data_IF_827675113230
#
_entry.id   IF_827675113230
#
_cell.length_a   1.000
_cell.length_b   1.000
_cell.length_c   1.000
_cell.angle_alpha   90.00
_cell.angle_beta   90.00
_cell.angle_gamma   90.00
#
_symmetry.space_group_name_H-M   'P 1'
#
loop_
_entity.id
_entity.type
_entity.pdbx_description
1 polymer ?
#
# COMPACT_ATOMS: atom_id res chain seq x y z
N UNK A 1 4.22 -7.36 -14.02
CA UNK A 1 4.66 -5.92 -14.84
C UNK A 1 5.81 -6.70 -15.55
N UNK A 2 7.22 -6.36 -14.85
CA UNK A 2 8.14 -6.79 -16.08
C UNK A 2 8.48 -8.25 -16.95
N UNK A 3 7.58 -9.12 -15.71
CA UNK A 3 7.80 -10.71 -16.10
C UNK A 3 6.78 -10.74 -17.54
N UNK A 4 5.52 -9.75 -17.07
CA UNK A 4 4.68 -10.06 -18.42
C UNK A 4 4.47 -9.17 -19.63
N UNK A 5 5.32 -7.87 -19.17
CA UNK A 5 5.89 -6.97 -20.72
C UNK A 5 6.94 -7.11 -20.95
N UNK A 6 7.79 -8.02 -20.48
CA UNK A 6 8.55 -8.31 -21.35
C UNK A 6 10.09 -6.86 -21.40
N UNK A 7 9.44 -6.40 -20.41
CA UNK A 7 10.22 -4.79 -20.47
C UNK A 7 10.72 -4.35 -18.96
N UNK A 8 11.97 -4.31 -18.33
CA UNK A 8 11.70 -3.17 -16.79
C UNK A 8 11.28 -1.63 -16.91
N UNK A 9 11.23 -1.30 -18.33
CA UNK A 9 10.45 0.16 -18.31
C UNK A 9 8.81 0.11 -18.86
N UNK A 10 8.26 -0.74 -18.93
CA UNK A 10 6.81 -1.30 -18.83
C UNK A 10 6.16 0.15 -18.74
N UNK A 11 7.00 0.82 -17.51
CA UNK A 11 5.54 1.95 -16.86
C UNK A 11 5.76 3.55 -18.24
N UNK A 12 6.78 2.98 -19.02
CA UNK A 12 6.85 4.15 -20.06
C UNK A 12 5.59 4.12 -21.08
N UNK A 13 5.27 2.93 -21.01
CA UNK A 13 4.45 2.78 -22.24
C UNK A 13 2.92 2.74 -21.95
N UNK A 14 2.58 3.98 -22.50
CA UNK A 14 1.05 4.52 -22.29
C UNK A 14 0.04 3.58 -22.72
N UNK A 15 0.30 2.74 -23.40
CA UNK A 15 -0.65 1.36 -23.72
C UNK A 15 -1.27 0.69 -22.72
N UNK A 16 -0.52 0.27 -21.87
CA UNK A 16 -0.67 -0.39 -20.73
C UNK A 16 -1.72 0.74 -19.74
N UNK A 17 -1.71 1.88 -19.33
CA UNK A 17 -2.80 2.65 -19.07
C UNK A 17 -4.22 2.91 -19.73
N UNK A 18 -5.42 3.32 -18.76
CA UNK A 18 -6.19 3.69 -19.36
C UNK A 18 -6.44 4.80 -20.06
N UNK A 19 -6.53 4.89 -21.38
CA UNK A 19 -6.64 6.03 -22.04
C UNK A 19 -7.72 7.58 -21.49
N UNK A 20 -7.17 8.30 -21.64
CA UNK A 20 -8.03 9.94 -21.50
C UNK A 20 -7.95 10.13 -20.03
N UNK A 21 -8.02 9.18 -18.81
CA UNK A 21 -7.79 10.01 -17.16
C UNK A 21 -6.52 9.58 -16.84
N UNK A 22 -5.72 9.35 -17.46
CA UNK A 22 -4.77 8.89 -16.87
C UNK A 22 -3.26 10.15 -17.95
N UNK A 23 -2.94 11.18 -16.83
CA UNK A 23 -2.10 12.18 -17.43
C UNK A 23 -0.56 11.31 -17.46
N UNK A 24 -0.36 10.79 -18.41
CA UNK A 24 0.80 9.56 -18.57
C UNK A 24 1.82 10.64 -18.87
N UNK A 25 2.04 11.42 -18.99
CA UNK A 25 3.09 12.40 -19.34
C UNK A 25 3.56 12.55 -18.15
N UNK A 26 2.55 13.64 -17.45
CA UNK A 26 2.84 14.08 -16.12
C UNK A 26 3.52 13.41 -15.59
N UNK A 27 2.98 11.89 -15.25
CA UNK A 27 3.60 10.94 -14.68
C UNK A 27 4.73 10.44 -15.25
N UNK A 28 5.22 10.68 -16.40
CA UNK A 28 6.66 10.73 -17.05
C UNK A 28 7.75 12.17 -16.29
N UNK A 29 7.23 13.05 -16.52
CA UNK A 29 7.95 14.15 -16.05
C UNK A 29 7.86 14.33 -14.19
N UNK A 30 7.06 13.96 -13.74
CA UNK A 30 6.88 13.40 -12.29
C UNK A 30 8.00 12.60 -11.75
N UNK A 31 8.42 11.61 -12.46
CA UNK A 31 9.24 9.96 -12.34
C UNK A 31 10.42 10.95 -12.63
N UNK A 32 10.90 11.35 -13.54
CA UNK A 32 12.11 12.11 -14.13
C UNK A 32 12.60 13.47 -12.98
N UNK A 33 11.49 14.16 -12.53
CA UNK A 33 12.01 14.82 -11.49
C UNK A 33 12.25 14.54 -9.98
N UNK A 34 11.71 13.30 -9.68
CA UNK A 34 12.25 12.39 -8.54
C UNK A 34 13.60 11.63 -9.22
N UNK A 35 13.89 11.16 -9.59
CA UNK A 35 14.94 10.68 -10.22
C UNK A 35 15.74 11.35 -10.10
N UNK A 36 16.08 12.64 -10.96
CA UNK A 36 16.77 13.67 -10.83
C UNK A 36 17.36 14.30 -9.30
N UNK A 37 16.24 14.47 -8.63
CA UNK A 37 16.75 14.61 -6.98
C UNK A 37 17.09 13.73 -6.50
N UNK A 38 16.84 12.51 -6.72
CA UNK A 38 17.54 11.62 -5.69
C UNK A 38 18.99 11.46 -5.60
N UNK A 39 19.21 11.21 -4.76
CA UNK A 39 20.26 11.17 -4.01
C UNK A 39 21.24 9.77 -3.67
N UNK A 40 20.16 8.64 -3.66
CA UNK A 40 20.57 7.12 -3.38
C UNK A 40 21.60 6.82 -4.37
N UNK A 41 22.15 5.85 -3.83
CA UNK A 41 23.57 4.92 -4.24
C UNK A 41 22.93 4.79 -5.09
N UNK A 42 21.89 3.70 -5.58
CA UNK A 42 21.46 3.27 -6.75
C UNK A 42 21.30 4.17 -7.52
N UNK A 43 20.78 5.23 -7.38
CA UNK A 43 20.46 6.12 -8.82
C UNK A 43 21.59 6.73 -9.44
N UNK A 44 22.59 7.12 -8.47
CA UNK A 44 24.08 7.73 -9.13
C UNK A 44 24.56 6.95 -9.62
N UNK A 45 24.63 5.64 -9.14
CA UNK A 45 25.15 4.31 -10.36
C UNK A 45 24.11 4.46 -11.34
N UNK A 46 23.27 4.28 -11.29
CA UNK A 46 22.65 4.14 -12.68
C UNK A 46 22.71 5.04 -13.52
N UNK A 47 22.58 6.66 -13.30
CA UNK A 47 23.08 8.09 -14.11
C UNK A 47 24.85 8.34 -14.47
N UNK A 48 25.41 7.47 -13.79
CA UNK A 48 26.53 7.11 -14.14
C UNK A 48 27.30 6.79 -15.01
N UNK A 49 26.43 4.85 -15.47
CA UNK A 49 26.77 3.96 -16.07
C UNK A 49 25.77 3.86 -17.44
N UNK A 50 24.73 4.46 -17.13
CA UNK A 50 23.57 4.46 -18.31
C UNK A 50 23.12 5.82 -18.96
N UNK A 51 23.41 6.22 -20.21
CA UNK A 51 22.49 7.09 -20.89
C UNK A 51 21.15 6.78 -21.32
N UNK A 52 20.99 5.90 -21.60
CA UNK A 52 19.98 5.26 -22.55
C UNK A 52 19.05 3.94 -21.60
N UNK A 53 17.96 3.72 -21.29
CA UNK A 53 17.01 4.98 -21.51
C UNK A 53 17.69 5.62 -20.55
N UNK A 54 17.09 6.63 -20.01
CA UNK A 54 16.86 8.00 -19.14
C UNK A 54 16.93 7.67 -18.08
N UNK A 55 15.44 7.64 -18.15
CA UNK A 55 14.75 6.81 -16.97
C UNK A 55 15.05 5.31 -16.32
N UNK A 56 15.30 5.21 -14.96
CA UNK A 56 15.69 4.35 -14.41
C UNK A 56 14.85 2.70 -14.54
N UNK A 57 15.00 1.74 -14.66
CA UNK A 57 13.81 0.14 -14.54
C UNK A 57 12.80 0.84 -13.22
N UNK A 58 11.62 0.01 -13.54
CA UNK A 58 10.65 0.32 -12.78
C UNK A 58 10.72 0.12 -11.35
N UNK A 59 11.67 -1.42 -11.48
CA UNK A 59 11.91 -1.85 -9.49
C UNK A 59 12.80 -0.45 -8.99
N UNK A 60 13.49 0.19 -9.86
CA UNK A 60 14.47 1.32 -9.36
C UNK A 60 13.41 2.53 -8.86
N UNK A 61 12.66 2.84 -9.98
CA UNK A 61 11.43 3.61 -9.81
C UNK A 61 10.74 3.56 -8.69
N UNK A 62 10.62 2.61 -7.96
CA UNK A 62 9.48 1.92 -6.93
C UNK A 62 10.14 2.81 -5.98
N UNK A 63 11.64 2.66 -5.59
CA UNK A 63 12.43 2.92 -4.19
C UNK A 63 12.49 4.90 -4.57
N UNK A 64 12.11 5.39 -5.01
CA UNK A 64 12.25 6.96 -5.32
C UNK A 64 11.02 7.86 -5.49
N UNK A 65 9.72 6.93 -5.39
CA UNK A 65 8.72 7.29 -5.51
C UNK A 65 7.53 7.49 -4.50
N UNK A 66 6.46 8.01 -4.59
CA UNK A 66 5.81 7.90 -3.46
C UNK A 66 4.67 6.89 -3.42
N UNK A 67 4.57 6.37 -2.23
CA UNK A 67 2.78 5.20 -1.94
C UNK A 67 1.93 5.57 -3.03
N UNK A 68 1.60 7.08 -3.10
CA UNK A 68 0.93 7.82 -3.29
C UNK A 68 0.58 7.41 -5.03
N UNK A 69 1.84 7.64 -5.67
CA UNK A 69 1.62 7.52 -7.20
C UNK A 69 1.88 5.90 -7.40
N UNK A 70 2.32 4.87 -6.46
CA UNK A 70 1.61 3.78 -6.61
C UNK A 70 0.53 3.17 -6.54
N UNK A 71 -0.20 4.13 -5.56
CA UNK A 71 -1.45 4.37 -5.95
C UNK A 71 -2.53 4.50 -6.80
N UNK A 72 -2.08 5.55 -7.58
CA UNK A 72 -2.72 6.03 -8.71
C UNK A 72 -2.12 5.34 -9.63
N UNK A 73 -1.05 4.69 -9.97
CA UNK A 73 -0.89 3.98 -10.78
C UNK A 73 -1.22 2.75 -10.84
N UNK A 74 -1.87 1.73 -9.83
CA UNK A 74 -2.22 0.80 -10.02
C UNK A 74 -3.72 1.01 -10.19
N UNK A 75 -4.19 2.06 -9.66
CA UNK A 75 -5.77 2.27 -10.42
C UNK A 75 -5.59 2.76 -11.61
N UNK A 76 -4.93 2.84 -12.53
CA UNK A 76 -4.88 3.42 -13.73
C UNK A 76 -4.37 2.19 -14.90
N UNK A 77 -4.11 1.53 -14.18
CA UNK A 77 -4.06 -0.05 -15.39
C UNK A 77 -5.30 -0.01 -15.95
N UNK A 78 -5.02 -0.22 -16.96
CA UNK A 78 -5.95 -0.47 -17.96
C UNK A 78 -6.55 -2.19 -18.42
N UNK A 79 -5.74 -2.74 -18.21
CA UNK A 79 -6.07 -4.25 -17.85
C UNK A 79 -6.38 -4.81 -16.80
N UNK A 80 -7.49 -5.07 -17.02
CA UNK A 80 -8.09 -5.84 -15.77
C UNK A 80 -7.32 -6.97 -14.65
N UNK A 81 -7.10 -7.94 -15.70
CA UNK A 81 -6.19 -9.07 -15.09
C UNK A 81 -4.57 -8.64 -14.68
N UNK A 82 -3.94 -7.31 -15.06
CA UNK A 82 -2.98 -6.84 -14.27
C UNK A 82 -3.47 -6.62 -12.81
N UNK A 83 -4.23 -5.72 -12.65
CA UNK A 83 -4.95 -5.99 -11.63
C UNK A 83 -5.04 -6.87 -10.43
N UNK A 84 -6.04 -7.91 -11.01
CA UNK A 84 -5.89 -8.97 -10.69
C UNK A 84 -4.82 -10.29 -9.93
N UNK A 85 -3.69 -10.12 -11.46
CA UNK A 85 -2.46 -11.19 -11.14
C UNK A 85 -1.41 -10.60 -9.51
N UNK A 86 -1.47 -8.83 -9.45
CA UNK A 86 -1.27 -8.21 -8.91
C UNK A 86 -1.96 -8.82 -7.39
N UNK A 87 -3.17 -8.48 -6.96
CA UNK A 87 -3.69 -8.19 -6.12
C UNK A 87 -3.97 -10.08 -5.50
N UNK A 88 -4.25 -11.35 -6.43
CA UNK A 88 -3.80 -12.74 -6.16
C UNK A 88 -2.52 -13.19 -5.34
N UNK A 89 -1.68 -12.33 -5.26
CA UNK A 89 0.18 -12.68 -5.08
C UNK A 89 -0.64 -12.27 -3.21
N UNK A 90 -1.45 -11.41 -2.55
CA UNK A 90 -1.42 -10.70 -1.69
C UNK A 90 -3.30 -11.97 -0.96
N UNK A 91 -3.75 -12.56 -2.35
CA UNK A 91 -4.68 -13.16 -1.41
C UNK A 91 -5.81 -12.11 -2.08
N UNK A 92 -5.94 -11.22 -2.51
CA UNK A 92 -6.86 -10.01 -2.53
C UNK A 92 -7.91 -10.26 -3.99
N UNK A 93 -8.63 -9.79 -3.57
CA UNK A 93 -9.69 -9.08 -4.88
C UNK A 93 -9.22 -7.84 -5.19
N UNK A 94 -8.63 -7.70 -6.34
CA UNK A 94 -8.72 -6.72 -7.20
C UNK A 94 -9.01 -5.29 -6.76
N UNK A 95 -10.43 -5.38 -6.30
CA UNK A 95 -11.07 -3.70 -5.68
C UNK A 95 -10.69 -3.43 -4.02
N UNK A 96 -10.31 -5.04 -3.63
CA UNK A 96 -10.12 -4.59 -2.10
C UNK A 96 -8.70 -4.07 -2.05
N UNK A 97 -7.61 -4.76 -3.18
CA UNK A 97 -6.65 -4.44 -2.86
C UNK A 97 -6.15 -2.33 -3.55
N UNK A 98 -7.08 -2.52 -4.57
CA UNK A 98 -7.13 -0.72 -5.27
C UNK A 98 -7.42 -0.26 -3.99
N UNK A 99 -8.41 -0.71 -3.33
CA UNK A 99 -8.97 0.48 -2.32
C UNK A 99 -7.77 0.60 -0.42
N UNK A 100 -7.15 -1.05 0.07
CA UNK A 100 -5.60 -1.00 0.30
C UNK A 100 -4.99 -0.32 0.08
N UNK A 101 -4.66 0.06 -0.86
CA UNK A 101 -3.18 0.83 -1.35
C UNK A 101 -3.47 1.94 -1.13
N UNK A 102 -4.71 2.63 -1.21
CA UNK A 102 -5.12 3.76 -1.55
C UNK A 102 -5.19 4.43 -0.10
N UNK A 103 -6.04 3.34 0.97
CA UNK A 103 -5.58 3.68 2.42
C UNK A 103 -4.20 3.69 3.25
N UNK A 104 -3.74 2.71 2.79
CA UNK A 104 -1.96 3.01 2.97
C UNK A 104 -1.21 3.80 2.64
N UNK A 105 -1.93 4.31 1.34
CA UNK A 105 -1.41 6.11 0.72
C UNK A 105 -1.57 7.08 1.90
N UNK A 106 -2.85 6.85 2.35
CA UNK A 106 -3.47 8.05 3.21
C UNK A 106 -3.14 7.91 4.85
N UNK A 107 -3.16 6.97 5.19
CA UNK A 107 -2.62 6.61 6.81
C UNK A 107 -0.70 7.04 6.46
N UNK A 108 -0.54 6.55 5.82
CA UNK A 108 1.19 6.75 5.88
C UNK A 108 1.25 8.65 5.73
N UNK A 109 0.54 9.10 4.70
CA UNK A 109 0.44 10.66 4.99
C UNK A 109 0.26 11.27 6.18
N UNK A 110 -0.79 10.54 6.93
CA UNK A 110 -1.31 11.04 8.47
C UNK A 110 0.11 10.98 9.09
N UNK A 111 0.45 10.01 9.11
CA UNK A 111 1.92 9.47 10.10
C UNK A 111 2.87 10.49 9.62
N UNK A 112 3.46 10.67 8.13
CA UNK A 112 4.38 12.14 7.95
C UNK A 112 4.06 13.29 8.29
N UNK A 113 3.24 13.50 8.34
CA UNK A 113 2.60 14.57 9.07
C UNK A 113 2.16 14.82 10.72
N UNK A 114 2.47 13.94 10.97
CA UNK A 114 2.65 13.41 12.45
C UNK A 114 1.02 13.18 13.40
N UNK A 115 0.05 13.19 12.17
CA UNK A 115 -1.00 13.42 12.21
C UNK A 115 -2.09 12.04 13.34
N UNK A 116 -2.48 12.29 14.28
CA UNK A 116 -3.27 11.16 15.41
C UNK A 116 -4.21 9.87 14.47
N UNK A 117 -3.94 8.88 14.77
CA UNK A 117 -4.68 7.46 14.09
C UNK A 117 -5.62 7.19 15.45
N UNK A 118 -5.19 7.29 16.53
CA UNK A 118 -5.68 7.02 17.62
C UNK A 118 -7.53 7.81 17.81
N UNK A 119 -8.25 6.69 17.75
CA UNK A 119 -9.55 7.82 18.02
C UNK A 119 -9.83 8.63 16.66
N UNK A 120 -9.74 8.49 15.49
CA UNK A 120 -10.21 8.65 14.57
C UNK A 120 -10.76 8.34 12.92
N UNK A 121 -11.55 9.31 12.96
CA UNK A 121 -12.58 8.79 11.66
C UNK A 121 -11.68 8.63 10.72
N UNK A 122 -11.56 7.75 9.54
CA UNK A 122 -10.11 7.95 8.80
C UNK A 122 -11.24 8.19 7.28
N UNK A 123 -11.22 9.82 6.91
CA UNK A 123 -11.51 9.50 5.75
C UNK A 123 -11.45 8.69 4.08
N UNK A 124 -10.39 8.21 4.64
CA UNK A 124 -9.93 6.69 3.02
C UNK A 124 -10.00 5.40 3.90
N UNK A 125 -10.74 4.42 4.08
CA UNK A 125 -10.72 3.40 5.25
C UNK A 125 -10.52 2.47 4.12
N UNK A 126 -9.77 1.79 4.88
CA UNK A 126 -9.66 -0.03 3.83
C UNK A 126 -10.99 -0.62 4.00
N UNK A 127 -11.20 -0.57 1.69
CA UNK A 127 -12.76 -1.96 2.23
C UNK A 127 -12.23 -3.33 2.76
N UNK A 128 -13.04 -3.74 3.48
CA UNK A 128 -13.71 -5.16 4.26
C UNK A 128 -13.65 -5.84 3.21
N UNK A 129 -12.85 -7.47 3.11
CA UNK A 129 -13.27 -8.62 2.69
C UNK A 129 -14.40 -9.21 3.15
N UNK A 130 -15.45 -9.43 2.00
CA UNK A 130 -16.93 -9.77 2.72
C UNK A 130 -16.72 -11.22 3.07
N UNK A 131 -17.32 -11.70 4.24
CA UNK A 131 -16.99 -13.06 4.65
C UNK A 131 -15.83 -13.69 5.49
N UNK A 132 -14.24 -12.16 5.09
CA UNK A 132 -12.75 -13.03 5.46
C UNK A 132 -12.39 -11.97 6.75
N UNK A 133 -13.63 -10.43 7.26
CA UNK A 133 -13.26 -9.87 8.08
C UNK A 133 -13.29 -10.48 9.84
N UNK A 134 -12.40 -10.40 10.11
CA UNK A 134 -12.30 -10.26 11.64
C UNK A 134 -13.45 -10.05 12.27
N UNK A 135 -13.83 -10.97 13.63
CA UNK A 135 -15.26 -10.67 14.31
C UNK A 135 -14.42 -9.61 15.24
N UNK A 136 -13.67 -9.64 15.77
CA UNK A 136 -13.08 -8.28 16.38
C UNK A 136 -13.34 -6.64 16.00
N UNK A 137 -13.37 -6.73 14.98
CA UNK A 137 -13.57 -5.49 14.70
C UNK A 137 -14.97 -4.70 15.04
N UNK A 138 -14.96 -3.70 15.43
CA UNK A 138 -16.64 -2.88 15.82
C UNK A 138 -16.82 -1.93 14.72
N UNK A 139 -15.66 -1.49 13.82
CA UNK A 139 -16.01 -0.10 12.88
C UNK A 139 -15.11 -0.57 11.63
N UNK A 140 -15.50 -0.03 10.81
CA UNK A 140 -14.95 0.19 9.36
C UNK A 140 -13.92 1.02 9.53
N UNK A 141 -14.57 2.13 9.69
CA UNK A 141 -13.45 3.45 9.45
C UNK A 141 -12.56 4.15 10.28
N UNK A 142 -12.19 2.93 11.36
CA UNK A 142 -11.41 3.31 12.40
C UNK A 142 -9.76 2.51 12.18
N UNK A 143 -9.07 2.82 13.28
CA UNK A 143 -7.59 1.82 13.42
C UNK A 143 -7.33 0.38 13.15
N UNK A 144 -8.68 -0.32 13.58
CA UNK A 144 -8.95 -1.49 13.69
C UNK A 144 -8.94 -1.91 11.92
N UNK A 145 -9.68 -1.43 10.83
CA UNK A 145 -9.63 -1.83 10.06
C UNK A 145 -8.08 -1.88 9.04
N UNK A 146 -7.45 -0.60 9.44
CA UNK A 146 -5.68 -0.32 9.05
C UNK A 146 -5.55 -1.51 9.54
N UNK A 147 -5.36 -1.94 11.00
CA UNK A 147 -4.54 -2.79 11.32
C UNK A 147 -4.75 -4.64 10.72
N UNK A 148 -6.11 -4.30 10.79
CA UNK A 148 -6.41 -5.80 9.75
C UNK A 148 -5.88 -6.14 8.58
N UNK A 149 -5.98 -4.79 7.78
CA UNK A 149 -4.89 -4.53 6.92
C UNK A 149 -3.58 -4.70 6.45
N UNK A 150 -3.08 -4.09 7.59
CA UNK A 150 -1.35 -3.80 8.01
C UNK A 150 -1.04 -5.41 7.98
N UNK A 151 -1.55 -6.03 8.71
CA UNK A 151 -1.26 -7.73 9.22
C UNK A 151 -1.73 -8.25 8.07
N UNK A 152 -2.98 -8.37 7.63
CA UNK A 152 -2.86 -9.47 6.33
C UNK A 152 -2.16 -9.12 5.66
N UNK A 153 -1.25 -7.86 5.02
CA UNK A 153 -0.11 -7.56 3.80
C UNK A 153 0.58 -8.07 4.77
N UNK A 154 0.99 -7.98 5.60
CA UNK A 154 2.38 -8.38 6.06
C UNK A 154 2.62 -10.13 6.92
N UNK A 155 1.43 -10.55 6.92
CA UNK A 155 1.71 -12.18 7.20
C UNK A 155 1.83 -12.84 5.13
N UNK A 156 1.05 -12.03 4.47
CA UNK A 156 1.51 -12.26 2.94
C UNK A 156 3.11 -12.46 2.46
N UNK A 157 3.87 -11.06 3.08
CA UNK A 157 4.95 -10.61 2.55
C UNK A 157 5.77 -11.60 3.49
N UNK A 158 5.98 -11.36 4.60
CA UNK A 158 6.90 -12.39 5.75
C UNK A 158 5.64 -12.20 6.87
N UNK A 159 5.80 -14.16 6.91
CA UNK A 159 4.91 -14.38 7.80
C UNK A 159 5.62 -14.66 9.53
N UNK A 160 6.93 -14.42 8.93
CA UNK A 160 7.85 -14.14 10.51
C UNK A 160 7.57 -12.97 11.06
N UNK A 161 7.38 -12.26 10.62
CA UNK A 161 6.74 -10.38 11.24
C UNK A 161 6.57 -10.65 12.19
N UNK A 162 7.01 -9.76 13.15
CA UNK A 162 6.47 -9.04 14.82
C UNK A 162 5.88 -8.26 15.28
N UNK A 163 5.39 -7.66 13.53
CA UNK A 163 3.86 -6.34 14.17
C UNK A 163 3.21 -6.71 14.67
N UNK A 164 2.53 -7.58 14.54
CA UNK A 164 0.84 -7.78 15.55
C UNK A 164 1.64 -8.22 17.36
N UNK A 165 2.24 -8.96 17.78
CA UNK A 165 3.25 -8.85 18.81
C UNK A 165 3.08 -7.32 19.48
N UNK A 166 4.08 -6.40 18.74
CA UNK A 166 4.56 -4.76 19.14
C UNK A 166 3.39 -4.20 19.16
N UNK A 167 2.30 -4.54 17.89
CA UNK A 167 0.95 -3.78 17.84
C UNK A 167 0.08 -4.47 19.60
N UNK A 168 0.33 -5.49 20.22
CA UNK A 168 -0.22 -6.22 20.99
C UNK A 168 0.53 -5.88 22.69
N UNK A 169 1.83 -5.91 22.42
CA UNK A 169 2.55 -4.93 23.78
C UNK A 169 2.21 -3.22 23.51
N UNK A 170 2.07 -2.34 22.56
CA UNK A 170 1.63 -1.03 22.87
C UNK A 170 0.46 -1.42 23.06
N UNK A 171 -0.86 -2.17 22.53
CA UNK A 171 -2.21 -2.24 23.29
C UNK A 171 -2.33 -2.55 24.27
N UNK A 172 -1.35 -3.45 25.26
CA UNK A 172 -1.61 -3.74 26.85
C UNK A 172 -1.68 -2.31 27.60
N UNK A 173 -1.33 -1.29 27.11
CA UNK A 173 -0.95 0.02 27.71
C UNK A 173 -2.71 0.60 27.61
N UNK A 174 -3.42 0.14 26.66
CA UNK A 174 -4.58 0.81 26.66
C UNK A 174 -6.04 -0.01 27.46
N UNK A 175 -6.75 0.78 27.82
CA UNK A 175 -7.95 0.82 28.69
C UNK A 175 -8.82 -0.06 27.42
N UNK A 176 -10.12 -0.70 28.11
CA UNK A 176 -11.22 -1.22 26.80
C UNK A 176 -11.88 -0.26 26.25
N UNK A 177 -11.85 0.85 26.87
CA UNK A 177 -12.43 1.99 26.15
C UNK A 177 -11.81 2.60 24.98
N UNK A 178 -10.42 2.69 25.35
CA UNK A 178 -9.70 2.89 23.70
C UNK A 178 -9.55 2.34 23.11
N UNK A 179 -9.60 0.84 23.36
CA UNK A 179 -9.64 -0.13 22.03
C UNK A 179 -10.82 0.18 21.50
N UNK A 180 -11.71 0.20 22.29
CA UNK A 180 -13.55 0.31 20.89
C UNK A 180 -13.08 1.60 20.57
N UNK A 181 -12.78 2.65 21.08
CA UNK A 181 -12.42 4.10 20.42
C UNK A 181 -11.41 3.89 18.93
N UNK A 182 -10.41 3.20 18.92
CA UNK A 182 -10.09 2.57 17.62
C UNK A 182 -10.78 1.60 16.73
N UNK A 183 -11.85 0.44 17.04
CA UNK A 183 -12.52 -0.02 16.32
C UNK A 183 -12.66 -1.51 16.64
N UNK A 184 -11.38 -1.91 17.96
CA UNK A 184 -11.63 -2.90 18.46
C UNK A 184 -12.75 -3.67 19.28
N UNK A 185 -13.24 -4.90 19.64
CA UNK A 185 -13.87 -5.45 20.72
C UNK A 185 -12.53 -5.52 21.78
N UNK A 186 -13.32 -5.62 23.24
CA UNK A 186 -12.54 -5.68 24.04
C UNK A 186 -11.84 -7.01 24.35
N UNK A 187 -12.12 -8.15 23.37
CA UNK A 187 -11.58 -9.30 23.87
C UNK A 187 -11.16 -9.43 22.24
N UNK A 188 -10.63 -8.23 20.98
CA UNK A 188 -10.28 -8.48 19.96
C UNK A 188 -8.82 -9.57 19.59
N UNK A 189 -8.10 -9.86 20.65
CA UNK A 189 -6.76 -10.84 20.52
C UNK A 189 -7.14 -12.31 20.52
N UNK A 190 -8.50 -12.71 21.05
CA UNK A 190 -9.09 -13.94 21.39
C UNK A 190 -9.41 -14.29 19.28
N UNK A 191 -9.49 -13.36 18.51
CA UNK A 191 -9.79 -13.49 17.63
C UNK A 191 -8.78 -14.56 16.57
N UNK A 192 -8.91 -15.83 16.41
CA UNK A 192 -7.94 -16.65 15.27
C UNK A 192 -6.99 -15.82 14.14
N UNK A 193 -7.58 -14.46 13.49
CA UNK A 193 -7.44 -13.80 12.66
C UNK A 193 -5.94 -13.28 12.95
N UNK A 194 -5.59 -12.80 14.38
CA UNK A 194 -4.83 -12.09 14.67
C UNK A 194 -3.62 -13.47 15.37
N UNK A 195 -3.34 -14.48 15.06
CA UNK A 195 -2.40 -15.53 15.37
C UNK A 195 -1.75 -15.51 16.83
N UNK A 196 -1.91 -14.73 17.40
CA UNK A 196 -1.86 -14.20 19.11
C UNK A 196 -1.81 -15.09 20.39
#
# INVERSE_FOLDING_TARGET
MCAKYATPFWYQDESIFKRGKFRHKEFLCQCERQFEKSKELFTRHYKNNYDTPHLPPGWMLIEITTLGTWSRLYQELADHRDKQEIAARFGLPKVIMESWIHSLSYVRNICAHHGRLWNRVLGVSPKQMRGASPNSLTAEDRFSAVAYMIHHLLMTINNENKWIHDFRTLASGFGDQRHFNMGFKSDWQADPFWGL
#
